data_IF_687717258514
#
_entry.id   IF_687717258514
#
_cell.length_a   1.000
_cell.length_b   1.000
_cell.length_c   1.000
_cell.angle_alpha   90.00
_cell.angle_beta   90.00
_cell.angle_gamma   90.00
#
_symmetry.space_group_name_H-M   'P 1'
#
loop_
_entity.id
_entity.type
_entity.pdbx_description
1 polymer ?
#
# COMPACT_ATOMS: atom_id res chain seq x y z
N UNK A 1 -7.03 -12.04 2.81
CA UNK A 1 -6.57 -12.37 4.40
C UNK A 1 -6.81 -11.80 5.53
N UNK A 2 -7.17 -12.08 6.71
CA UNK A 2 -7.04 -11.29 7.67
C UNK A 2 -5.78 -10.71 8.24
N UNK A 3 -5.31 -9.96 8.79
CA UNK A 3 -4.04 -9.27 8.99
C UNK A 3 -3.63 -10.27 10.06
N UNK A 4 -4.27 -10.80 11.13
CA UNK A 4 -3.85 -11.87 12.00
C UNK A 4 -3.22 -13.25 11.25
N UNK A 5 -3.78 -13.54 9.99
CA UNK A 5 -3.61 -14.82 9.37
C UNK A 5 -1.96 -14.52 8.55
N UNK A 6 -1.81 -13.25 8.66
CA UNK A 6 -0.19 -12.83 7.83
C UNK A 6 1.15 -13.57 9.07
N UNK A 7 0.21 -13.60 10.18
CA UNK A 7 1.43 -14.15 10.95
C UNK A 7 2.30 -15.89 10.46
N UNK A 8 1.27 -16.96 9.75
CA UNK A 8 1.54 -17.80 9.61
C UNK A 8 2.31 -18.05 8.35
N UNK A 9 2.01 -16.87 7.35
CA UNK A 9 2.80 -16.75 6.48
C UNK A 9 4.15 -16.51 6.38
N UNK A 10 4.27 -15.14 7.63
CA UNK A 10 5.51 -15.08 7.73
C UNK A 10 6.57 -15.87 7.92
N UNK A 11 5.85 -17.08 9.68
CA UNK A 11 6.69 -17.88 10.07
C UNK A 11 7.38 -19.06 8.83
N UNK A 12 6.06 -19.45 7.70
CA UNK A 12 6.77 -20.10 7.19
C UNK A 12 7.62 -19.50 6.06
N UNK A 13 7.75 -18.18 5.93
CA UNK A 13 8.21 -18.17 5.16
C UNK A 13 10.33 -18.11 6.53
N UNK A 14 9.70 -17.77 7.16
CA UNK A 14 11.24 -17.76 8.17
C UNK A 14 11.80 -18.75 8.95
N UNK A 15 10.75 -19.96 8.60
CA UNK A 15 11.16 -21.45 8.95
C UNK A 15 12.11 -22.05 7.75
N UNK A 16 12.09 -21.13 6.13
CA UNK A 16 13.51 -21.97 5.56
C UNK A 16 14.52 -21.39 5.52
N UNK A 17 14.74 -20.23 6.57
CA UNK A 17 16.31 -19.75 7.06
C UNK A 17 16.21 -18.21 6.99
N UNK A 18 15.35 -17.66 5.76
CA UNK A 18 14.92 -16.12 5.52
C UNK A 18 14.16 -15.39 6.53
N UNK A 19 15.08 -14.41 7.18
CA UNK A 19 14.57 -13.75 8.26
C UNK A 19 14.14 -12.28 7.51
N UNK A 20 14.30 -12.34 5.60
CA UNK A 20 14.39 -10.60 5.27
C UNK A 20 12.44 -10.58 5.02
N UNK A 21 11.87 -10.62 5.56
CA UNK A 21 10.18 -11.02 5.05
C UNK A 21 9.53 -9.48 5.31
N UNK A 22 8.99 -9.03 4.59
CA UNK A 22 8.01 -8.03 4.60
C UNK A 22 6.58 -8.34 4.39
N UNK A 23 5.46 -7.45 4.60
CA UNK A 23 3.61 -8.09 4.23
C UNK A 23 4.05 -6.49 3.68
N UNK A 24 2.80 -6.95 2.70
CA UNK A 24 2.44 -6.18 1.77
C UNK A 24 0.91 -6.02 1.42
N UNK A 25 0.23 -4.86 1.94
CA UNK A 25 -1.14 -4.72 2.06
C UNK A 25 -1.26 -3.77 0.55
N UNK A 26 -2.26 -4.51 0.13
CA UNK A 26 -2.95 -3.83 -1.00
C UNK A 26 -4.73 -3.76 -1.31
N UNK A 27 -4.90 -3.82 0.19
CA UNK A 27 -6.28 -3.93 0.78
C UNK A 27 -7.12 -5.30 0.17
N UNK A 28 -8.37 -5.10 0.49
CA UNK A 28 -9.09 -6.41 0.41
C UNK A 28 -10.92 -6.19 0.06
N UNK A 29 -11.35 -6.84 -0.66
CA UNK A 29 -12.70 -7.25 -1.34
C UNK A 29 -13.59 -7.01 -0.30
N UNK A 30 -14.37 -5.08 0.04
CA UNK A 30 -14.71 -5.91 0.76
C UNK A 30 -16.17 -4.51 0.57
N UNK A 31 -17.45 -5.72 -0.09
CA UNK A 31 -18.49 -4.82 -0.33
C UNK A 31 -19.10 -4.09 -1.33
N UNK A 32 -17.87 -3.22 -1.87
CA UNK A 32 -18.14 -1.77 -2.27
C UNK A 32 -17.80 -2.03 -4.23
N UNK A 33 -17.40 -3.37 -4.59
CA UNK A 33 -16.84 -3.80 -5.85
C UNK A 33 -15.22 -3.22 -5.92
N UNK A 34 -15.09 -2.81 -4.87
CA UNK A 34 -13.48 -2.23 -4.93
C UNK A 34 -12.54 -2.69 -4.11
N UNK A 35 -11.57 -2.63 -3.82
CA UNK A 35 -10.65 -2.76 -3.14
C UNK A 35 -10.51 -1.70 -2.07
N UNK A 36 -10.63 -2.01 -0.67
CA UNK A 36 -10.85 -1.15 0.68
C UNK A 36 -9.33 -1.83 1.25
N UNK A 37 -8.51 -0.71 1.84
CA UNK A 37 -7.67 -0.35 2.88
C UNK A 37 -7.96 -0.67 4.33
N UNK A 38 -8.09 -1.35 5.03
CA UNK A 38 -8.59 -1.29 6.65
C UNK A 38 -7.20 -1.15 7.34
N UNK A 39 -6.93 0.19 7.28
CA UNK A 39 -5.70 0.87 8.28
C UNK A 39 -5.52 0.08 9.31
N UNK A 40 -6.88 -0.39 10.27
CA UNK A 40 -6.55 -1.26 11.45
C UNK A 40 -5.95 -2.07 11.59
N UNK A 41 -5.36 -2.96 10.45
CA UNK A 41 -4.96 -4.14 10.10
C UNK A 41 -3.45 -3.80 10.47
N UNK A 42 -3.14 -2.39 9.81
CA UNK A 42 -1.44 -2.00 9.77
C UNK A 42 -0.60 -2.62 11.15
N UNK A 43 -0.91 -1.80 12.06
CA UNK A 43 -0.41 -1.99 13.31
C UNK A 43 -0.66 -3.89 14.19
N UNK A 44 -1.64 -4.13 13.15
CA UNK A 44 -1.76 -5.98 13.85
C UNK A 44 -0.54 -6.50 13.11
N UNK A 45 -0.45 -6.60 11.78
CA UNK A 45 0.82 -6.90 11.04
C UNK A 45 1.92 -6.05 11.21
N UNK A 46 2.46 -5.27 11.59
CA UNK A 46 3.53 -5.13 11.95
C UNK A 46 3.65 -5.79 13.25
N UNK A 47 3.27 -6.09 13.92
CA UNK A 47 3.88 -7.63 14.87
C UNK A 47 4.76 -8.50 14.47
N UNK A 48 4.26 -8.74 12.73
CA UNK A 48 4.86 -10.11 12.28
C UNK A 48 6.06 -9.86 11.99
N UNK A 49 5.93 -8.81 10.51
CA UNK A 49 7.24 -8.34 9.96
C UNK A 49 6.74 -6.88 9.53
N UNK A 50 8.01 -5.88 8.82
CA UNK A 50 7.75 -4.78 8.69
C UNK A 50 6.35 -4.67 7.54
N UNK A 51 5.84 -3.61 7.54
CA UNK A 51 4.43 -3.31 6.79
C UNK A 51 4.31 -2.28 5.55
N UNK A 52 4.62 -3.01 4.53
CA UNK A 52 4.54 -2.16 3.10
C UNK A 52 2.89 -2.04 3.12
N UNK A 53 2.73 -0.44 2.48
CA UNK A 53 1.58 -0.08 2.11
C UNK A 53 1.78 0.07 0.14
N UNK A 54 0.55 -0.96 -0.39
CA UNK A 54 0.47 -0.99 -1.90
C UNK A 54 -0.54 0.19 -2.18
N UNK A 55 0.00 1.64 -2.34
CA UNK A 55 -0.83 2.62 -2.80
C UNK A 55 -1.50 2.65 -4.32
N UNK A 56 -0.64 1.44 -5.05
CA UNK A 56 -1.05 1.81 -6.68
C UNK A 56 -1.81 0.80 -6.82
N UNK A 57 -1.94 -0.78 -6.12
CA UNK A 57 -2.91 -1.56 -6.38
C UNK A 57 -3.89 -1.53 -5.82
N UNK A 58 -3.86 -1.28 -4.68
CA UNK A 58 -5.55 -0.71 -3.78
C UNK A 58 -5.90 0.07 -4.17
N UNK A 59 -5.65 0.65 -5.28
CA UNK A 59 -6.99 1.54 -5.85
C UNK A 59 -7.55 0.40 -7.26
N UNK A 60 -7.44 -0.51 -7.37
CA UNK A 60 -7.82 -1.49 -8.78
C UNK A 60 -9.10 -1.44 -8.28
N UNK A 61 -9.99 -0.62 -9.32
CA UNK A 61 -11.37 -1.31 -9.38
C UNK A 61 -11.38 -3.18 -9.92
N UNK A 62 -11.53 -4.08 -9.49
CA UNK A 62 -11.51 -5.74 -10.13
C UNK A 62 -13.16 -5.55 -10.96
N UNK A 63 -13.18 -6.39 -11.74
CA UNK A 63 -14.74 -6.88 -12.59
C UNK A 63 -14.95 -5.96 -13.20
N UNK A 64 -14.62 -4.91 -13.56
CA UNK A 64 -15.54 -4.07 -14.72
C UNK A 64 -15.72 -4.87 -15.96
N UNK A 65 -17.35 -3.69 -16.24
CA UNK A 65 -18.17 -4.41 -17.48
C UNK A 65 -16.74 -4.92 -18.59
N UNK A 66 -16.31 -4.48 -19.33
CA UNK A 66 -15.22 -4.65 -20.19
C UNK A 66 -14.12 -5.79 -19.94
N UNK A 67 -13.89 -6.45 -19.07
CA UNK A 67 -12.98 -7.44 -18.70
C UNK A 67 -11.61 -6.48 -18.04
N UNK A 68 -11.50 -5.19 -17.97
CA UNK A 68 -10.40 -4.38 -17.84
C UNK A 68 -10.29 -3.67 -16.61
N UNK A 69 -9.49 -4.01 -15.57
CA UNK A 69 -9.07 -3.31 -14.51
C UNK A 69 -9.20 -1.80 -14.85
N UNK A 70 -10.17 -0.95 -13.87
CA UNK A 70 -10.18 0.23 -13.94
C UNK A 70 -9.13 0.32 -12.35
N UNK A 71 -9.72 1.60 -12.34
CA UNK A 71 -8.37 2.59 -11.21
C UNK A 71 -8.78 4.07 -10.68
N UNK A 72 -8.37 4.36 -9.66
CA UNK A 72 -8.55 5.91 -9.10
C UNK A 72 -6.88 6.02 -8.24
N UNK A 73 -5.74 6.33 -9.81
CA UNK A 73 -4.93 6.63 -9.42
C UNK A 73 -4.86 8.08 -8.68
N UNK A 74 -5.98 9.12 -8.89
CA UNK A 74 -5.97 10.28 -8.13
C UNK A 74 -5.93 10.07 -6.68
N UNK A 75 -6.15 9.12 -5.82
CA UNK A 75 -6.12 8.60 -4.54
C UNK A 75 -5.29 8.21 -4.64
N UNK A 76 -3.82 8.04 -4.97
CA UNK A 76 -2.49 7.39 -4.37
C UNK A 76 -2.41 8.04 -3.18
N UNK A 77 -1.84 9.62 -3.42
CA UNK A 77 -1.25 10.23 -2.49
C UNK A 77 -2.24 10.03 -1.20
N UNK A 78 -3.80 10.50 -1.15
CA UNK A 78 -4.47 10.11 -0.11
C UNK A 78 -4.30 9.08 1.07
N UNK A 79 -4.36 7.60 -0.33
CA UNK A 79 -4.06 6.35 0.61
C UNK A 79 -2.60 6.60 1.18
N UNK A 80 -1.94 7.11 0.50
CA UNK A 80 -0.38 7.02 0.88
C UNK A 80 -0.16 7.66 2.37
N UNK A 81 -0.81 8.64 2.27
CA UNK A 81 -1.29 10.24 3.78
C UNK A 81 -1.35 9.06 4.76
N UNK A 82 -2.51 8.65 4.77
CA UNK A 82 -3.16 7.59 5.84
C UNK A 82 -2.06 6.97 6.30
N UNK A 83 -1.62 5.96 5.24
CA UNK A 83 -0.71 4.70 5.23
C UNK A 83 0.52 5.21 6.33
N UNK A 84 0.96 6.63 5.78
CA UNK A 84 2.06 6.75 6.83
C UNK A 84 1.70 7.69 7.99
N UNK A 85 0.54 7.90 8.19
CA UNK A 85 -0.15 8.64 9.55
C UNK A 85 -0.71 7.24 10.45
N UNK A 86 -0.73 5.84 10.04
CA UNK A 86 -1.37 5.05 10.66
C UNK A 86 0.43 3.67 10.85
N UNK A 87 1.74 4.64 10.60
CA UNK A 87 2.66 4.01 11.08
C UNK A 87 3.36 2.72 10.11
N UNK A 88 3.30 2.65 8.79
CA UNK A 88 3.44 2.07 7.80
C UNK A 88 4.96 1.77 7.65
N UNK A 89 5.61 0.65 7.51
CA UNK A 89 7.31 0.98 7.02
C UNK A 89 7.43 1.44 6.54
N UNK A 90 6.45 1.16 4.93
CA UNK A 90 7.09 1.58 3.84
C UNK A 90 5.97 1.55 2.72
N UNK A 91 6.15 2.03 1.52
CA UNK A 91 4.98 2.38 0.38
C UNK A 91 5.67 1.86 -0.41
N UNK A 92 4.59 1.12 -1.71
CA UNK A 92 4.89 0.49 -2.74
C UNK A 92 4.22 1.39 -3.70
N UNK A 93 4.53 2.03 -4.72
CA UNK A 93 4.16 2.77 -5.60
C UNK A 93 4.76 2.06 -6.92
N UNK A 94 3.63 2.10 -7.90
CA UNK A 94 3.82 1.93 -9.40
C UNK A 94 3.80 2.89 -10.48
N UNK A 95 5.03 3.53 -11.53
CA UNK A 95 4.87 4.33 -11.67
C UNK A 95 5.36 4.69 -12.93
N UNK A 96 4.73 5.30 -14.27
CA UNK A 96 5.29 5.23 -15.87
C UNK A 96 5.26 6.41 -16.55
N UNK A 97 6.28 6.83 -17.18
CA UNK A 97 6.65 8.04 -18.23
C UNK A 97 5.30 8.46 -18.68
N UNK A 98 4.40 7.42 -19.20
CA UNK A 98 3.26 7.68 -20.19
C UNK A 98 2.56 6.48 -19.55
N UNK A 99 1.65 6.63 -18.14
CA UNK A 99 0.73 5.36 -18.12
C UNK A 99 -0.50 4.95 -18.80
N UNK A 100 -0.93 5.65 -20.22
CA UNK A 100 -1.87 5.49 -20.57
C UNK A 100 -1.43 4.60 -21.89
N UNK A 101 0.18 4.32 -22.07
CA UNK A 101 0.82 3.59 -22.73
C UNK A 101 1.49 2.17 -21.97
N UNK A 102 1.07 2.23 -21.15
CA UNK A 102 1.47 0.69 -20.21
C UNK A 102 0.86 -0.75 -20.67
N UNK A 103 1.82 -1.53 -20.51
CA UNK A 103 1.08 -2.99 -21.03
C UNK A 103 0.60 -3.21 -19.96
N UNK A 104 0.53 -3.08 -19.01
CA UNK A 104 -0.57 -3.46 -17.66
C UNK A 104 -0.85 -1.88 -16.84
N UNK A 105 -1.66 -2.16 -15.71
CA UNK A 105 -2.55 -1.52 -14.73
C UNK A 105 -2.09 0.38 -15.07
N UNK A 106 -2.39 0.38 -15.87
CA UNK A 106 -2.22 1.85 -16.73
C UNK A 106 -2.73 2.92 -16.03
N UNK A 107 -4.12 2.69 -15.81
CA UNK A 107 -5.09 3.18 -14.98
C UNK A 107 -5.13 3.18 -13.38
N UNK A 108 -4.28 2.78 -13.26
CA UNK A 108 -3.76 2.77 -10.97
C UNK A 108 -2.35 3.21 -11.03
N UNK A 109 -1.42 3.42 -12.17
CA UNK A 109 0.11 3.92 -12.04
C UNK A 109 -0.23 5.50 -12.08
N UNK A 110 1.02 6.17 -10.73
CA UNK A 110 1.41 7.47 -10.81
C UNK A 110 2.07 7.68 -12.22
N UNK A 111 1.84 8.49 -12.53
CA UNK A 111 2.50 9.54 -13.67
C UNK A 111 4.00 9.66 -13.08
N UNK A 112 4.96 9.04 -13.44
CA UNK A 112 6.46 9.67 -13.22
C UNK A 112 6.60 11.05 -12.63
N UNK A 113 6.22 11.97 -13.53
CA UNK A 113 6.41 13.49 -13.42
C UNK A 113 5.90 13.87 -11.98
N UNK A 114 5.10 13.38 -11.28
CA UNK A 114 5.32 13.27 -10.18
C UNK A 114 5.09 12.73 -8.74
N UNK A 115 5.85 11.78 -8.98
CA UNK A 115 6.83 11.19 -8.21
C UNK A 115 7.66 11.59 -7.04
N UNK A 116 8.52 12.80 -7.50
CA UNK A 116 8.92 13.38 -6.80
C UNK A 116 8.15 14.51 -5.43
N UNK A 117 7.54 14.99 -6.49
CA UNK A 117 6.86 15.92 -5.68
C UNK A 117 5.88 14.90 -4.40
N UNK A 118 5.59 14.15 -4.42
CA UNK A 118 4.42 13.06 -3.73
C UNK A 118 5.45 12.72 -2.68
N UNK A 119 6.88 11.76 -3.13
CA UNK A 119 7.90 11.71 -2.33
C UNK A 119 8.07 12.29 -1.41
N UNK A 120 8.55 13.61 -1.18
CA UNK A 120 8.86 15.05 -0.44
C UNK A 120 7.77 15.42 0.64
N UNK A 121 6.84 15.09 0.04
CA UNK A 121 5.27 15.67 1.31
C UNK A 121 5.36 14.11 1.98
N UNK A 122 4.95 13.01 1.27
CA UNK A 122 5.58 11.97 2.06
C UNK A 122 6.55 12.06 3.30
N UNK A 123 7.58 11.99 2.87
CA UNK A 123 9.18 12.04 3.70
C UNK A 123 8.65 12.83 4.83
N UNK A 124 8.10 14.55 4.16
CA UNK A 124 7.79 15.11 5.65
C UNK A 124 6.79 14.77 6.08
N UNK A 125 5.52 14.16 6.20
CA UNK A 125 4.32 13.67 6.96
C UNK A 125 5.26 12.19 7.84
N UNK A 126 6.55 11.57 7.16
CA UNK A 126 6.58 10.70 8.19
C UNK A 126 7.37 10.92 9.11
N UNK A 127 8.30 11.98 8.92
CA UNK A 127 9.52 12.85 9.82
C UNK A 127 8.11 13.40 11.19
N UNK A 128 7.20 14.29 10.72
CA UNK A 128 6.20 14.33 11.63
C UNK A 128 5.98 13.11 12.70
N UNK A 129 5.50 12.59 11.77
CA UNK A 129 4.48 11.00 12.24
C UNK A 129 5.63 10.84 13.72
N UNK A 130 7.27 10.00 12.78
CA UNK A 130 8.04 9.75 14.00
C UNK A 130 8.17 10.26 15.12
N UNK A 131 8.13 11.88 14.65
CA UNK A 131 8.75 13.08 16.22
C UNK A 131 7.26 12.83 17.10
N UNK A 132 6.45 13.01 16.82
CA UNK A 132 5.08 13.84 17.33
C UNK A 132 3.93 12.29 17.37
N UNK A 133 3.58 11.32 16.36
CA UNK A 133 2.73 10.20 16.61
C UNK A 133 3.45 8.82 17.41
N UNK A 134 4.66 8.49 16.92
CA UNK A 134 4.95 6.94 16.74
C UNK A 134 4.86 7.12 18.95
N UNK A 135 5.32 8.15 19.36
CA UNK A 135 5.38 8.16 20.96
C UNK A 135 4.23 7.76 21.71
N UNK A 136 2.89 7.38 21.26
CA UNK A 136 1.94 7.34 22.20
C UNK A 136 1.66 5.57 21.76
N UNK A 137 2.77 4.72 21.37
CA UNK A 137 2.26 3.32 20.98
C UNK A 137 3.52 2.34 22.20
#
# INVERSE_FOLDING_TARGET
MSPESMKFAVEKIKSTGNKNVWITDRGTQFGYNDLVVDFRGIPVMKNFAPTILDVTHSQQKPNQTNGLTGGSPENIESIARAGISTGVDGIFIETHLDPASAKSDGSNMLDLKHLEGLLSRLAGLKDYYEENLAKFE
#
